data_IF_828902713871
#
_entry.id   IF_828902713871
#
_cell.length_a   1.000
_cell.length_b   1.000
_cell.length_c   1.000
_cell.angle_alpha   90.00
_cell.angle_beta   90.00
_cell.angle_gamma   90.00
#
_symmetry.space_group_name_H-M   'P 1'
#
loop_
_entity.id
_entity.type
_entity.pdbx_description
1 polymer ?
#
# COMPACT_ATOMS: atom_id res chain seq x y z
N UNK A 1 -7.15 -30.25 31.93
CA UNK A 1 -6.63 -29.13 32.19
C UNK A 1 -6.59 -27.87 31.43
N UNK A 2 -7.29 -27.26 31.82
CA UNK A 2 -7.07 -25.20 31.68
C UNK A 2 -7.41 -25.24 29.64
N UNK A 3 -8.87 -24.86 29.54
CA UNK A 3 -9.27 -23.67 28.28
C UNK A 3 -8.20 -22.90 28.43
N UNK A 4 -8.57 -22.10 27.20
CA UNK A 4 -8.08 -20.40 26.70
C UNK A 4 -8.99 -20.58 25.40
N UNK A 5 -9.73 -20.32 24.91
CA UNK A 5 -10.58 -20.15 23.71
C UNK A 5 -10.71 -18.25 23.74
N UNK A 6 -9.47 -17.88 23.17
CA UNK A 6 -9.83 -16.35 23.09
C UNK A 6 -10.66 -15.61 21.78
N UNK A 7 -11.52 -14.57 22.38
CA UNK A 7 -12.16 -13.38 21.77
C UNK A 7 -11.83 -12.91 20.26
N UNK A 8 -12.39 -12.59 19.53
CA UNK A 8 -12.48 -11.50 18.09
C UNK A 8 -12.33 -10.23 18.26
N UNK A 9 -11.10 -9.72 17.52
CA UNK A 9 -10.74 -8.15 16.85
C UNK A 9 -11.87 -7.62 16.00
N UNK A 10 -12.14 -6.15 16.22
CA UNK A 10 -13.01 -5.68 15.08
C UNK A 10 -11.97 -4.99 14.13
N UNK A 11 -12.94 -4.60 13.14
CA UNK A 11 -12.17 -4.48 11.84
C UNK A 11 -12.22 -3.02 11.43
N UNK A 12 -11.23 -2.32 11.18
CA UNK A 12 -11.24 -1.07 10.72
C UNK A 12 -11.28 -1.24 9.51
N UNK A 13 -12.39 -0.41 8.53
CA UNK A 13 -12.55 0.03 6.99
C UNK A 13 -11.38 1.02 6.63
N UNK A 14 -10.59 0.54 5.49
CA UNK A 14 -10.54 1.50 4.56
C UNK A 14 -11.19 2.53 3.42
N UNK A 15 -11.92 3.57 3.68
CA UNK A 15 -12.21 4.35 2.77
C UNK A 15 -11.12 4.58 1.13
N UNK A 16 -11.85 3.56 0.05
CA UNK A 16 -11.96 4.07 -1.42
C UNK A 16 -12.52 4.40 -1.92
N UNK A 17 -12.55 5.44 -2.70
CA UNK A 17 -13.53 6.26 -3.79
C UNK A 17 -12.46 7.31 -4.19
N UNK A 18 -12.39 7.60 -6.01
CA UNK A 18 -13.43 6.65 -6.74
C UNK A 18 -12.89 7.49 -7.73
N UNK A 19 -12.34 7.40 -8.97
CA UNK A 19 -12.28 7.69 -10.90
C UNK A 19 -13.48 8.86 -11.29
N UNK A 20 -13.29 9.23 -11.58
CA UNK A 20 -13.74 9.95 -12.85
C UNK A 20 -13.93 12.10 -12.90
N UNK A 21 -13.38 12.31 -13.84
CA UNK A 21 -13.01 13.46 -14.75
C UNK A 21 -13.63 15.03 -13.87
N UNK A 22 -13.03 15.99 -14.51
CA UNK A 22 -12.60 17.16 -14.96
C UNK A 22 -14.47 17.95 -14.49
N UNK A 23 -13.89 18.92 -13.98
CA UNK A 23 -14.30 20.48 -13.94
C UNK A 23 -13.12 21.44 -13.06
N UNK A 24 -13.03 22.57 -13.50
CA UNK A 24 -12.50 23.48 -12.83
C UNK A 24 -13.11 25.02 -12.68
N UNK A 25 -13.16 25.89 -11.43
CA UNK A 25 -13.48 27.08 -11.14
C UNK A 25 -13.16 27.35 -9.37
N UNK A 26 -12.08 27.95 -9.71
CA UNK A 26 -11.80 29.02 -9.17
C UNK A 26 -12.56 29.84 -7.75
N UNK A 27 -11.95 29.49 -6.72
CA UNK A 27 -11.06 31.12 -6.31
C UNK A 27 -10.37 30.56 -5.25
N UNK A 28 -9.65 30.96 -4.10
CA UNK A 28 -9.27 32.18 -3.58
C UNK A 28 -7.07 32.13 -3.60
N UNK A 29 -6.63 33.54 -4.00
CA UNK A 29 -5.88 33.75 -3.73
C UNK A 29 -4.60 33.42 -2.81
N UNK A 30 -3.56 32.65 -2.79
CA UNK A 30 -2.31 32.88 -1.75
C UNK A 30 -1.58 31.68 -2.12
N UNK A 31 -0.47 31.90 -1.61
CA UNK A 31 1.24 30.72 -1.86
C UNK A 31 0.90 29.45 -3.00
N UNK A 32 1.83 30.35 -3.75
CA UNK A 32 2.13 29.88 -5.14
C UNK A 32 3.38 30.22 -5.78
N UNK A 33 4.52 30.20 -4.82
CA UNK A 33 6.32 30.83 -5.38
C UNK A 33 6.89 29.54 -4.49
N UNK A 34 6.74 28.65 -3.57
CA UNK A 34 7.83 27.65 -2.38
C UNK A 34 7.76 26.59 -3.47
N UNK A 35 6.59 26.05 -3.72
CA UNK A 35 6.34 24.55 -4.48
C UNK A 35 6.91 24.32 -5.38
N UNK A 36 6.58 25.22 -6.32
CA UNK A 36 7.89 25.12 -7.93
C UNK A 36 9.55 24.87 -7.70
N UNK A 37 9.94 25.08 -6.40
CA UNK A 37 11.33 24.45 -6.09
C UNK A 37 11.31 22.97 -5.36
N UNK A 38 10.66 22.82 -5.15
CA UNK A 38 10.58 21.95 -4.51
C UNK A 38 10.24 20.50 -5.31
N UNK A 39 9.21 20.66 -6.47
CA UNK A 39 8.85 19.92 -7.54
C UNK A 39 10.12 19.51 -8.53
N UNK A 40 10.80 20.62 -8.68
CA UNK A 40 12.12 20.40 -9.52
C UNK A 40 12.97 19.30 -8.76
N UNK A 41 13.00 19.87 -7.42
CA UNK A 41 14.07 18.52 -6.72
C UNK A 41 13.38 17.14 -6.48
N UNK A 42 12.11 17.26 -6.25
CA UNK A 42 11.35 16.02 -6.56
C UNK A 42 11.96 15.28 -7.91
N UNK A 43 11.80 15.48 -8.65
CA UNK A 43 12.10 15.48 -9.95
C UNK A 43 13.41 15.01 -10.58
N UNK A 44 13.74 15.37 -10.27
CA UNK A 44 15.51 15.17 -10.21
C UNK A 44 15.79 14.07 -9.06
N UNK A 45 15.22 13.98 -8.23
CA UNK A 45 15.65 12.98 -7.34
C UNK A 45 15.08 11.65 -7.94
N UNK A 46 13.74 11.72 -8.73
CA UNK A 46 13.25 10.34 -9.37
C UNK A 46 13.90 9.99 -9.86
N UNK A 47 14.28 11.06 -11.26
CA UNK A 47 15.19 10.58 -12.51
C UNK A 47 16.73 10.17 -12.12
N UNK A 48 17.31 10.37 -11.22
CA UNK A 48 18.56 10.09 -10.64
C UNK A 48 18.11 8.54 -10.16
N UNK A 49 17.11 8.31 -9.14
CA UNK A 49 17.01 7.15 -8.45
C UNK A 49 16.86 5.69 -10.03
N UNK A 50 15.97 6.89 -10.73
CA UNK A 50 15.82 5.43 -12.00
C UNK A 50 17.34 5.40 -12.96
N UNK A 51 17.83 5.96 -13.18
CA UNK A 51 19.40 5.82 -13.80
C UNK A 51 20.15 5.09 -13.14
N UNK A 52 20.85 5.23 -11.55
CA UNK A 52 20.93 4.58 -11.23
C UNK A 52 20.65 2.87 -10.91
N UNK A 53 19.58 2.61 -11.13
CA UNK A 53 18.71 1.29 -11.10
C UNK A 53 18.82 1.53 -12.87
N UNK A 54 18.63 1.95 -13.50
CA UNK A 54 19.41 1.17 -14.96
C UNK A 54 20.45 0.98 -14.78
N UNK A 55 21.23 2.07 -13.95
CA UNK A 55 22.95 1.48 -14.22
C UNK A 55 23.26 0.06 -13.84
N UNK A 56 22.45 0.14 -12.30
CA UNK A 56 22.69 -1.58 -11.92
C UNK A 56 22.01 -2.96 -12.79
N UNK A 57 21.12 -2.27 -13.38
CA UNK A 57 20.44 -3.14 -13.89
C UNK A 57 21.15 -3.91 -15.78
N UNK A 58 22.08 -2.78 -16.00
CA UNK A 58 22.83 -3.28 -17.38
C UNK A 58 23.89 -3.88 -16.82
N UNK A 59 23.62 -5.41 -16.90
CA UNK A 59 24.50 -6.65 -16.67
C UNK A 59 25.74 -6.53 -17.93
N UNK A 60 26.86 -6.39 -17.65
CA UNK A 60 27.80 -6.67 -17.77
C UNK A 60 28.36 -6.75 -19.29
N UNK A 61 27.62 -6.46 -20.30
CA UNK A 61 27.43 -6.47 -21.55
C UNK A 61 27.54 -5.40 -22.70
N UNK A 62 27.19 -3.97 -22.28
CA UNK A 62 27.20 -2.91 -22.57
C UNK A 62 28.70 -2.07 -22.30
N UNK A 63 28.92 -1.68 -23.61
CA UNK A 63 30.09 -0.75 -24.22
C UNK A 63 30.66 -0.08 -22.94
N UNK A 64 31.93 0.22 -22.37
CA UNK A 64 31.77 1.07 -21.60
C UNK A 64 31.58 2.48 -21.99
N UNK A 65 31.37 3.15 -23.40
CA UNK A 65 31.19 4.04 -24.00
C UNK A 65 29.97 4.48 -23.01
N UNK A 66 28.75 3.37 -22.78
CA UNK A 66 27.36 3.80 -22.84
C UNK A 66 27.79 3.90 -20.58
N UNK A 67 28.58 2.92 -19.96
CA UNK A 67 28.86 3.56 -19.05
C UNK A 67 29.24 4.86 -18.65
N UNK A 68 29.70 5.87 -19.09
CA UNK A 68 30.58 7.05 -19.16
C UNK A 68 29.07 7.89 -19.49
N UNK A 69 28.44 7.65 -20.79
CA UNK A 69 27.30 8.30 -21.09
C UNK A 69 26.60 8.42 -19.41
N UNK A 70 26.22 7.38 -18.96
CA UNK A 70 25.12 7.15 -17.96
C UNK A 70 25.25 8.24 -16.38
N UNK A 71 26.89 7.94 -15.91
CA UNK A 71 27.69 8.34 -15.49
C UNK A 71 27.73 10.44 -15.79
N UNK A 72 28.20 10.69 -16.85
CA UNK A 72 27.46 11.59 -17.17
C UNK A 72 26.51 12.80 -17.08
N UNK A 73 25.49 11.79 -17.22
CA UNK A 73 24.02 12.16 -17.37
C UNK A 73 23.63 12.46 -15.67
N UNK A 74 24.29 10.91 -14.54
CA UNK A 74 23.98 11.27 -13.46
C UNK A 74 24.56 12.82 -12.66
N UNK A 75 25.72 13.01 -12.99
CA UNK A 75 26.88 14.10 -12.79
C UNK A 75 25.75 15.43 -13.12
N UNK A 76 25.40 15.37 -14.25
CA UNK A 76 24.16 16.49 -15.05
C UNK A 76 23.52 16.79 -13.78
N UNK A 77 21.91 15.55 -13.38
CA UNK A 77 21.45 15.77 -12.12
C UNK A 77 22.10 16.22 -11.19
N UNK A 78 22.78 15.86 -10.68
CA UNK A 78 23.56 16.11 -8.97
C UNK A 78 23.93 17.66 -9.40
N UNK A 79 24.42 17.80 -10.23
CA UNK A 79 24.53 19.58 -10.36
C UNK A 79 23.20 20.39 -10.50
N UNK A 80 22.26 19.90 -11.23
CA UNK A 80 20.90 20.82 -11.37
C UNK A 80 20.07 20.64 -9.51
N UNK A 81 20.63 19.23 -9.44
CA UNK A 81 19.88 18.76 -8.26
C UNK A 81 20.88 20.37 -7.07
N UNK A 82 22.16 20.28 -6.84
CA UNK A 82 22.89 20.96 -5.60
C UNK A 82 22.53 22.50 -6.25
N UNK A 83 22.50 23.34 -7.37
CA UNK A 83 22.17 24.51 -7.59
C UNK A 83 20.69 24.38 -7.33
N UNK A 84 19.47 23.60 -7.81
CA UNK A 84 17.85 23.84 -6.73
C UNK A 84 18.15 24.01 -5.25
N UNK A 85 18.82 23.18 -4.69
CA UNK A 85 18.48 22.90 -3.40
C UNK A 85 19.21 24.09 -3.18
N UNK A 86 20.73 24.28 -3.48
CA UNK A 86 21.12 26.10 -2.83
C UNK A 86 20.34 27.56 -2.94
N UNK A 87 19.67 27.53 -4.20
CA UNK A 87 18.46 28.46 -4.42
C UNK A 87 17.23 28.42 -3.43
N UNK A 88 16.75 26.93 -3.01
CA UNK A 88 15.80 26.95 -2.32
C UNK A 88 16.10 27.12 -0.96
N UNK A 89 17.48 27.01 -0.66
CA UNK A 89 18.37 27.25 1.08
C UNK A 89 18.25 28.82 0.71
N UNK A 90 18.79 29.47 -0.04
CA UNK A 90 19.04 30.75 0.02
C UNK A 90 17.56 31.55 -0.05
N UNK A 91 16.88 30.91 -0.42
CA UNK A 91 15.62 31.63 -0.53
C UNK A 91 14.82 31.34 0.69
N UNK A 92 14.95 30.12 1.48
CA UNK A 92 14.16 30.26 2.97
C UNK A 92 14.83 31.00 3.79
N UNK A 93 16.65 31.74 3.44
CA UNK A 93 17.42 31.98 4.41
C UNK A 93 16.83 33.66 4.98
N UNK A 94 15.83 33.94 4.25
CA UNK A 94 15.53 35.63 4.27
C UNK A 94 14.15 35.94 5.11
N UNK A 95 13.80 34.30 5.74
CA UNK A 95 12.67 34.44 6.36
C UNK A 95 12.83 33.82 8.28
N UNK A 96 14.00 34.44 8.59
CA UNK A 96 13.98 34.57 10.28
C UNK A 96 12.97 35.37 11.15
N UNK A 97 11.90 35.57 10.65
CA UNK A 97 10.43 36.16 11.06
C UNK A 97 9.64 35.13 11.26
N UNK A 98 8.97 35.16 12.70
CA UNK A 98 7.66 34.52 12.96
C UNK A 98 7.01 33.40 13.04
N UNK A 99 7.82 32.27 13.54
CA UNK A 99 6.96 31.43 14.42
C UNK A 99 6.83 31.72 16.10
N UNK A 100 5.93 33.07 16.06
CA UNK A 100 5.70 33.17 17.18
C UNK A 100 4.19 32.88 17.40
N UNK A 101 4.23 31.72 17.92
CA UNK A 101 3.06 30.74 19.08
C UNK A 101 2.10 31.61 19.13
N UNK A 102 0.95 31.45 18.03
CA UNK A 102 -0.26 31.60 18.09
C UNK A 102 -0.87 31.35 19.45
N UNK A 103 -1.60 32.53 19.98
CA UNK A 103 -2.26 32.16 21.19
C UNK A 103 -2.35 32.31 22.53
N UNK A 104 -1.54 32.59 23.40
CA UNK A 104 -1.42 32.30 24.94
C UNK A 104 -1.44 33.64 25.27
N UNK A 105 -0.47 34.86 24.90
CA UNK A 105 -0.65 36.27 25.83
C UNK A 105 -1.54 36.87 25.38
N UNK A 106 -2.80 36.89 26.07
CA UNK A 106 -3.61 37.64 26.57
C UNK A 106 -2.60 39.12 26.97
N UNK A 107 -2.72 39.97 26.42
CA UNK A 107 -2.41 41.49 26.61
C UNK A 107 -3.01 42.02 27.96
N UNK A 108 -2.47 42.44 29.17
CA UNK A 108 -2.78 43.07 30.24
C UNK A 108 -2.74 44.48 29.80
N UNK A 109 -3.89 44.84 29.38
CA UNK A 109 -4.00 46.45 28.97
C UNK A 109 -4.11 47.33 30.33
N UNK A 110 -3.41 48.73 31.16
CA UNK A 110 -4.18 48.94 31.35
C UNK A 110 -4.66 50.35 31.17
N UNK A 111 -5.35 50.87 32.18
CA UNK A 111 -6.24 52.07 32.00
C UNK A 111 -7.71 52.00 30.98
N UNK A 112 -8.70 52.52 31.84
CA UNK A 112 -9.47 53.05 31.19
C UNK A 112 -10.76 53.23 32.93
N UNK A 113 -10.88 53.78 33.81
CA UNK A 113 -11.63 55.13 34.63
C UNK A 113 -12.91 54.75 34.30
N UNK A 114 -13.58 54.61 35.85
CA UNK A 114 -14.85 55.03 36.73
C UNK A 114 -16.13 54.21 35.98
N UNK A 115 -16.65 52.92 36.39
CA UNK A 115 -18.07 53.18 37.56
C UNK A 115 -18.39 51.36 37.89
N UNK A 116 -18.11 51.09 39.07
CA UNK A 116 -18.64 49.72 39.67
C UNK A 116 -20.46 49.73 39.24
N UNK A 117 -20.18 49.43 38.20
CA UNK A 117 -21.94 48.87 37.47
C UNK A 117 -21.56 47.26 37.32
N UNK A 118 -22.23 46.56 38.42
CA UNK A 118 -22.54 44.92 38.42
C UNK A 118 -21.79 44.15 37.85
N UNK A 119 -21.69 42.68 38.42
CA UNK A 119 -21.15 41.76 37.93
C UNK A 119 -22.17 41.73 36.33
N UNK A 120 -21.78 41.25 35.40
CA UNK A 120 -22.80 40.60 33.68
C UNK A 120 -23.44 39.49 35.00
N UNK A 121 -24.75 40.07 34.92
CA UNK A 121 -26.10 38.68 35.60
C UNK A 121 -25.57 37.49 34.15
N UNK A 122 -25.05 36.73 34.58
CA UNK A 122 -24.90 35.79 33.36
C UNK A 122 -26.24 35.22 33.27
N UNK A 123 -26.96 35.07 32.24
CA UNK A 123 -27.97 34.80 31.60
C UNK A 123 -28.05 33.29 31.85
N UNK A 124 -29.06 33.02 33.02
CA UNK A 124 -29.28 31.36 33.47
C UNK A 124 -29.03 30.30 32.60
N UNK A 125 -29.38 30.76 30.79
CA UNK A 125 -29.68 29.97 29.93
C UNK A 125 -27.69 30.21 29.22
N UNK A 126 -26.74 31.12 28.98
CA UNK A 126 -25.66 31.33 28.81
C UNK A 126 -24.73 30.36 29.51
N UNK A 127 -24.57 29.80 31.14
CA UNK A 127 -24.14 29.53 32.18
C UNK A 127 -24.34 27.60 31.59
N UNK A 128 -25.88 27.51 31.09
CA UNK A 128 -26.05 26.17 30.56
C UNK A 128 -25.51 25.85 29.28
N UNK A 129 -25.29 26.71 28.28
CA UNK A 129 -25.16 26.51 27.00
C UNK A 129 -23.79 26.29 27.22
N UNK A 130 -22.73 26.95 27.98
CA UNK A 130 -21.06 26.97 28.29
C UNK A 130 -20.79 25.74 28.91
N UNK A 131 -21.32 25.05 29.71
CA UNK A 131 -21.58 23.66 30.47
C UNK A 131 -21.81 22.65 29.41
N UNK A 132 -22.67 22.84 28.25
CA UNK A 132 -22.88 22.11 27.47
C UNK A 132 -21.56 21.45 26.41
N UNK A 133 -21.14 22.88 26.27
CA UNK A 133 -20.17 23.12 25.49
C UNK A 133 -18.74 22.51 26.25
N UNK A 134 -18.77 22.83 27.51
CA UNK A 134 -17.71 22.17 27.81
C UNK A 134 -17.53 20.77 27.89
N UNK A 135 -18.39 19.97 28.32
CA UNK A 135 -18.93 18.92 28.72
C UNK A 135 -18.76 18.45 26.79
N UNK A 136 -18.87 18.84 25.73
CA UNK A 136 -19.13 17.89 24.39
C UNK A 136 -17.35 18.72 24.00
N UNK A 137 -16.81 19.17 24.35
CA UNK A 137 -15.38 19.60 24.36
C UNK A 137 -13.94 18.84 25.25
N UNK A 138 -14.62 18.21 26.00
CA UNK A 138 -14.29 17.22 27.06
C UNK A 138 -14.57 15.74 26.35
N UNK A 139 -15.69 15.82 25.30
CA UNK A 139 -15.73 13.93 25.10
C UNK A 139 -15.34 13.95 24.11
N UNK A 140 -14.80 15.15 22.96
CA UNK A 140 -14.30 15.37 22.02
C UNK A 140 -13.02 15.19 22.27
N UNK A 141 -12.24 15.75 23.39
CA UNK A 141 -10.90 15.37 23.80
C UNK A 141 -10.38 13.88 24.00
N UNK A 142 -11.23 12.96 24.95
CA UNK A 142 -11.27 11.98 25.33
C UNK A 142 -11.36 11.27 23.98
N UNK A 143 -12.29 11.15 22.99
CA UNK A 143 -12.44 10.36 21.91
C UNK A 143 -11.04 11.10 20.91
N UNK A 144 -10.57 11.87 20.78
CA UNK A 144 -9.43 11.98 20.01
C UNK A 144 -7.97 11.62 20.70
N UNK A 145 -7.98 11.43 22.28
CA UNK A 145 -7.30 10.90 23.06
C UNK A 145 -7.33 9.14 22.24
N UNK A 146 -8.46 8.17 22.68
CA UNK A 146 -8.81 7.17 22.31
C UNK A 146 -7.87 7.03 20.64
N UNK A 147 -8.34 7.60 19.81
CA UNK A 147 -7.91 7.76 18.18
C UNK A 147 -6.53 7.65 18.42
N UNK A 148 -5.78 8.51 18.88
CA UNK A 148 -4.04 8.70 18.63
C UNK A 148 -4.05 7.25 19.58
N UNK A 149 -4.47 6.84 20.53
CA UNK A 149 -4.05 5.80 21.47
C UNK A 149 -4.34 4.83 20.41
N UNK A 150 -5.02 4.64 19.74
CA UNK A 150 -5.49 3.57 18.33
C UNK A 150 -4.57 3.45 17.52
N UNK A 151 -3.80 4.86 16.57
CA UNK A 151 -3.49 4.82 16.03
C UNK A 151 -1.85 4.30 16.28
N UNK A 152 -1.52 4.74 17.18
CA UNK A 152 0.29 3.87 17.98
C UNK A 152 0.15 2.61 17.91
N UNK A 153 -0.80 1.65 18.41
CA UNK A 153 -1.19 0.29 18.14
C UNK A 153 -0.84 0.32 16.92
N UNK A 154 -1.79 0.32 16.09
CA UNK A 154 -2.02 0.14 14.98
C UNK A 154 0.15 0.16 13.84
N UNK A 155 0.22 1.31 14.40
CA UNK A 155 1.81 1.79 13.56
C UNK A 155 2.41 0.61 14.25
N UNK A 156 2.49 0.24 15.78
CA UNK A 156 3.37 -0.71 16.19
C UNK A 156 2.63 -2.42 15.38
N UNK A 157 1.91 -2.48 15.17
CA UNK A 157 1.48 -3.50 14.45
C UNK A 157 2.06 -3.60 13.07
N UNK A 158 1.96 -2.51 12.24
CA UNK A 158 2.53 -2.59 10.92
C UNK A 158 3.91 -2.88 10.98
N UNK A 159 4.54 -2.10 11.84
CA UNK A 159 5.90 -1.95 12.00
C UNK A 159 6.61 -3.73 12.44
N UNK A 160 5.99 -4.85 13.03
CA UNK A 160 6.02 -6.03 13.44
C UNK A 160 5.98 -6.36 12.31
N UNK A 161 4.62 -6.23 11.14
CA UNK A 161 4.26 -6.74 10.22
C UNK A 161 5.40 -6.87 9.16
N UNK A 162 5.93 -5.67 9.33
CA UNK A 162 6.51 -5.15 7.79
C UNK A 162 8.12 -5.87 8.32
N UNK A 163 8.48 -5.98 9.55
CA UNK A 163 9.71 -6.69 9.97
C UNK A 163 9.36 -7.91 9.34
N UNK A 164 8.46 -8.78 9.59
CA UNK A 164 8.09 -10.18 9.25
C UNK A 164 8.33 -10.64 8.15
N UNK A 165 7.50 -9.44 7.51
CA UNK A 165 7.52 -9.42 5.78
C UNK A 165 9.34 -9.26 5.15
N UNK A 166 9.74 -8.39 5.61
CA UNK A 166 11.47 -8.25 6.06
C UNK A 166 12.02 -9.28 5.88
N UNK A 167 11.99 -10.19 7.01
CA UNK A 167 12.52 -11.87 7.19
C UNK A 167 11.95 -12.81 6.21
N UNK A 168 10.98 -12.55 5.42
CA UNK A 168 10.65 -13.56 4.82
C UNK A 168 10.88 -13.31 3.62
N UNK A 169 10.93 -12.06 2.88
CA UNK A 169 11.80 -11.77 1.72
C UNK A 169 13.34 -12.20 1.78
N UNK A 170 14.08 -11.76 3.10
CA UNK A 170 15.50 -12.21 3.09
C UNK A 170 15.50 -14.06 3.00
N UNK A 171 14.79 -14.70 3.90
CA UNK A 171 15.17 -15.72 3.38
C UNK A 171 14.45 -16.49 1.81
N UNK A 172 13.99 -15.83 0.67
CA UNK A 172 13.51 -16.20 -0.54
C UNK A 172 14.94 -15.53 -1.39
N UNK A 173 15.41 -14.70 -0.70
CA UNK A 173 16.32 -14.24 -1.65
C UNK A 173 17.82 -15.60 -1.29
N UNK A 174 17.74 -15.91 -0.09
CA UNK A 174 18.90 -16.89 0.33
C UNK A 174 18.71 -18.31 -0.54
N UNK A 175 17.44 -18.42 -0.46
CA UNK A 175 16.69 -19.61 -1.84
C UNK A 175 17.18 -19.17 -3.32
N UNK A 176 16.49 -18.15 -3.52
CA UNK A 176 17.20 -17.96 -5.50
C UNK A 176 18.24 -17.60 -5.09
N UNK A 177 19.90 -17.25 -4.23
CA UNK A 177 21.00 -17.47 -3.87
C UNK A 177 21.54 -18.92 -4.73
N UNK A 178 21.03 -19.74 -3.62
CA UNK A 178 21.65 -21.18 -3.56
C UNK A 178 20.55 -22.00 -5.15
N UNK A 179 19.63 -21.74 -5.49
CA UNK A 179 19.12 -21.93 -6.98
C UNK A 179 20.36 -21.76 -7.97
N UNK A 180 20.80 -20.12 -7.75
CA UNK A 180 21.72 -19.54 -8.99
C UNK A 180 22.79 -20.43 -8.87
N UNK A 181 23.20 -20.68 -7.63
CA UNK A 181 24.34 -21.05 -7.36
C UNK A 181 24.47 -22.59 -8.26
N UNK A 182 23.28 -23.32 -7.21
CA UNK A 182 23.38 -24.72 -8.26
C UNK A 182 23.53 -24.31 -9.65
N UNK A 183 22.38 -23.55 -9.98
CA UNK A 183 22.31 -23.77 -11.66
C UNK A 183 24.04 -23.52 -12.31
N UNK A 184 24.75 -22.38 -11.72
CA UNK A 184 25.78 -21.83 -11.76
C UNK A 184 27.07 -23.44 -11.90
N UNK A 185 26.96 -23.93 -11.29
CA UNK A 185 27.86 -25.03 -11.09
C UNK A 185 27.31 -26.46 -12.09
N UNK A 186 25.70 -26.80 -12.61
CA UNK A 186 25.48 -27.46 -13.10
C UNK A 186 25.75 -26.86 -14.86
N UNK A 187 25.60 -25.40 -15.22
CA UNK A 187 26.35 -25.28 -16.30
C UNK A 187 27.38 -25.67 -16.25
N UNK A 188 28.28 -25.07 -15.47
CA UNK A 188 29.95 -25.58 -15.68
C UNK A 188 30.00 -26.94 -16.37
N UNK A 189 29.04 -28.02 -15.32
CA UNK A 189 29.32 -29.48 -15.99
C UNK A 189 29.19 -29.50 -16.97
N UNK A 190 27.83 -29.05 -17.70
CA UNK A 190 27.32 -29.22 -18.81
C UNK A 190 28.68 -28.63 -20.04
N UNK A 191 29.18 -27.72 -19.27
CA UNK A 191 29.64 -27.29 -20.53
C UNK A 191 31.39 -27.89 -20.98
N UNK A 192 31.86 -28.60 -19.58
CA UNK A 192 32.87 -29.29 -19.35
C UNK A 192 32.28 -30.32 -20.29
N UNK A 193 31.19 -31.30 -20.16
CA UNK A 193 30.84 -32.54 -20.99
C UNK A 193 30.64 -32.07 -22.26
N UNK A 194 30.29 -31.24 -22.83
CA UNK A 194 30.15 -30.59 -24.43
C UNK A 194 31.79 -30.84 -24.66
N UNK A 195 32.55 -29.89 -23.87
CA UNK A 195 34.39 -29.89 -24.48
C UNK A 195 34.88 -31.56 -24.36
N UNK A 196 34.43 -32.18 -23.52
CA UNK A 196 34.97 -33.63 -23.43
C UNK A 196 34.68 -33.94 -24.71
N UNK A 197 33.10 -34.22 -25.50
CA UNK A 197 32.54 -35.01 -26.48
C UNK A 197 32.81 -34.44 -27.73
N UNK A 198 33.63 -33.02 -27.52
CA UNK A 198 34.13 -32.61 -29.02
C UNK A 198 35.77 -33.05 -29.00
N UNK A 199 36.71 -32.93 -27.74
CA UNK A 199 37.97 -33.69 -27.53
C UNK A 199 37.79 -35.29 -28.11
N UNK A 200 37.11 -36.04 -27.60
CA UNK A 200 36.75 -37.41 -28.19
C UNK A 200 36.65 -37.84 -29.56
N UNK A 201 35.98 -37.26 -30.43
CA UNK A 201 35.70 -36.84 -31.53
C UNK A 201 36.81 -36.46 -32.71
N UNK A 202 37.80 -35.79 -32.06
CA UNK A 202 38.84 -35.47 -32.88
C UNK A 202 40.62 -36.38 -32.84
N UNK A 203 40.26 -36.93 -31.65
CA UNK A 203 41.59 -38.10 -31.66
C UNK A 203 41.39 -39.51 -32.47
N UNK A 204 39.85 -39.79 -33.01
CA UNK A 204 39.81 -40.92 -33.29
C UNK A 204 39.35 -40.53 -34.76
N UNK A 205 40.20 -40.18 -35.89
CA UNK A 205 40.43 -40.22 -37.02
C UNK A 205 41.30 -41.29 -37.87
N UNK A 206 41.16 -42.17 -37.38
CA UNK A 206 41.13 -43.37 -37.99
C UNK A 206 40.78 -44.68 -37.64
N UNK A 207 39.45 -44.56 -37.65
CA UNK A 207 38.84 -46.05 -36.99
C UNK A 207 36.99 -45.92 -37.51
N UNK A 208 36.94 -47.51 -38.20
CA UNK A 208 35.80 -47.54 -38.65
C UNK A 208 34.67 -47.89 -37.56
N UNK A 209 33.55 -46.93 -37.79
CA UNK A 209 32.36 -46.98 -36.78
C UNK A 209 31.75 -47.35 -35.22
N UNK A 210 30.89 -46.09 -34.66
CA UNK A 210 30.61 -45.91 -33.50
C UNK A 210 28.99 -46.08 -34.44
N UNK A 211 28.60 -47.93 -34.62
CA UNK A 211 26.92 -47.35 -35.39
C UNK A 211 25.92 -48.02 -34.57
N UNK A 212 26.46 -48.29 -33.46
CA UNK A 212 24.96 -49.42 -32.99
C UNK A 212 24.66 -48.58 -31.33
N UNK A 213 25.71 -48.33 -30.33
CA UNK A 213 25.65 -48.40 -29.14
C UNK A 213 24.92 -47.40 -28.35
N UNK A 214 24.33 -46.34 -28.95
CA UNK A 214 24.28 -44.74 -28.64
C UNK A 214 22.00 -44.68 -28.77
N UNK A 215 21.65 -45.49 -29.63
CA UNK A 215 20.79 -45.93 -30.25
C UNK A 215 19.10 -46.13 -28.60
N UNK A 216 20.10 -46.98 -27.81
CA UNK A 216 19.64 -47.07 -26.46
C UNK A 216 19.44 -45.93 -25.20
N UNK A 217 20.44 -45.21 -25.32
CA UNK A 217 20.66 -43.86 -24.44
C UNK A 217 20.07 -42.73 -25.24
N UNK A 218 19.95 -42.64 -26.52
CA UNK A 218 19.18 -41.96 -26.98
C UNK A 218 17.52 -41.93 -27.25
N UNK A 219 17.32 -42.98 -26.91
CA UNK A 219 16.01 -43.56 -26.67
C UNK A 219 15.45 -42.77 -25.24
N UNK A 220 16.30 -43.26 -24.10
CA UNK A 220 16.01 -42.83 -22.68
C UNK A 220 16.12 -41.32 -22.48
N UNK A 221 17.37 -40.18 -23.34
CA UNK A 221 17.63 -39.06 -22.97
C UNK A 221 16.11 -38.50 -23.65
N UNK A 222 15.88 -39.15 -24.88
CA UNK A 222 14.56 -38.61 -25.86
C UNK A 222 12.97 -38.47 -24.42
N UNK A 223 12.79 -40.06 -23.49
CA UNK A 223 11.84 -39.97 -22.83
C UNK A 223 11.95 -39.06 -21.77
N UNK A 224 13.53 -39.02 -20.93
CA UNK A 224 13.40 -38.20 -19.84
C UNK A 224 13.27 -36.62 -20.34
N UNK A 225 13.34 -36.16 -21.33
CA UNK A 225 13.44 -35.03 -22.29
C UNK A 225 11.75 -34.79 -21.89
N UNK A 226 10.72 -35.77 -22.58
CA UNK A 226 9.63 -35.51 -23.23
C UNK A 226 9.35 -35.50 -21.41
N UNK A 227 9.32 -36.63 -20.35
CA UNK A 227 8.94 -36.26 -18.92
C UNK A 227 9.19 -34.91 -18.73
N UNK A 228 10.34 -34.30 -18.63
CA UNK A 228 10.80 -33.20 -18.32
C UNK A 228 9.60 -32.09 -18.87
N UNK A 229 9.16 -31.77 -19.85
CA UNK A 229 9.04 -30.97 -20.54
C UNK A 229 7.38 -31.50 -20.13
N UNK A 230 6.56 -32.67 -19.96
CA UNK A 230 5.45 -32.81 -19.44
C UNK A 230 5.44 -32.37 -18.30
N UNK A 231 6.37 -32.54 -17.33
CA UNK A 231 6.29 -31.84 -15.65
C UNK A 231 6.49 -30.13 -15.81
N UNK A 232 7.21 -29.69 -16.30
CA UNK A 232 7.26 -28.20 -16.77
C UNK A 232 6.21 -27.31 -17.42
N UNK A 233 5.07 -28.22 -18.16
CA UNK A 233 3.76 -27.88 -18.18
C UNK A 233 2.73 -27.92 -17.71
N UNK A 234 2.98 -29.54 -16.87
CA UNK A 234 1.91 -29.32 -15.91
C UNK A 234 2.26 -28.45 -14.79
N UNK A 235 3.41 -27.91 -14.31
CA UNK A 235 3.67 -26.27 -13.03
C UNK A 235 3.13 -26.02 -14.08
N UNK A 236 3.28 -25.32 -14.87
CA UNK A 236 2.80 -24.09 -15.34
C UNK A 236 0.96 -24.00 -15.27
N UNK A 237 0.42 -25.46 -15.65
CA UNK A 237 -0.78 -25.89 -16.01
C UNK A 237 -1.26 -25.38 -14.24
N UNK A 238 -0.82 -25.50 -13.26
CA UNK A 238 -0.71 -25.33 -11.89
C UNK A 238 -0.77 -24.37 -11.37
N UNK A 239 0.21 -23.53 -11.72
CA UNK A 239 0.59 -22.16 -11.57
C UNK A 239 -0.84 -20.84 -11.85
N UNK A 240 -1.26 -21.39 -13.10
CA UNK A 240 -2.16 -20.54 -13.68
C UNK A 240 -3.61 -21.04 -12.94
N UNK A 241 -3.99 -22.57 -12.61
CA UNK A 241 -5.24 -22.97 -11.82
C UNK A 241 -4.86 -21.76 -10.26
N UNK A 242 -3.65 -22.03 -10.03
CA UNK A 242 -3.99 -21.16 -8.25
C UNK A 242 -3.94 -19.82 -8.52
N UNK A 243 -3.45 -19.16 -9.56
CA UNK A 243 -3.68 -17.65 -9.90
C UNK A 243 -5.35 -17.65 -9.91
N UNK A 244 -5.97 -18.16 -11.34
CA UNK A 244 -7.12 -18.10 -11.04
C UNK A 244 -8.34 -18.64 -9.96
N UNK A 245 -7.71 -19.30 -9.02
CA UNK A 245 -7.97 -19.48 -7.67
C UNK A 245 -7.93 -18.63 -6.76
N UNK A 246 -7.08 -17.66 -6.98
CA UNK A 246 -6.20 -16.85 -6.07
C UNK A 246 -7.66 -15.88 -6.49
N UNK A 247 -7.37 -15.25 -7.77
CA UNK A 247 -8.60 -14.14 -8.28
C UNK A 247 -9.71 -13.97 -7.77
N UNK A 248 -10.30 -15.66 -8.13
CA UNK A 248 -11.83 -15.91 -7.44
C UNK A 248 -11.86 -15.47 -6.03
N UNK A 249 -11.00 -15.98 -5.44
CA UNK A 249 -10.96 -15.86 -4.18
C UNK A 249 -11.10 -14.46 -3.41
N UNK A 250 -10.20 -13.60 -3.86
CA UNK A 250 -10.02 -12.24 -4.00
C UNK A 250 -11.61 -11.41 -4.11
N UNK A 251 -11.96 -11.84 -5.91
CA UNK A 251 -13.47 -11.39 -6.23
C UNK A 251 -14.33 -11.61 -4.59
N UNK A 252 -14.56 -12.73 -4.45
CA UNK A 252 -15.21 -13.16 -2.78
C UNK A 252 -15.08 -12.49 -1.98
N UNK A 253 -14.09 -12.19 -1.60
CA UNK A 253 -13.68 -11.44 -0.42
C UNK A 253 -14.06 -10.03 -0.78
N UNK A 254 -13.99 -9.29 -1.73
CA UNK A 254 -14.87 -8.20 -1.93
C UNK A 254 -15.92 -8.13 -1.93
N UNK A 255 -16.66 -9.36 -2.39
CA UNK A 255 -18.09 -9.14 -2.69
C UNK A 255 -18.68 -9.54 -1.22
N UNK A 256 -17.92 -10.10 -0.30
CA UNK A 256 -18.10 -10.40 1.30
C UNK A 256 -17.99 -9.25 1.94
N UNK A 257 -17.17 -8.51 1.75
CA UNK A 257 -16.92 -7.34 2.43
C UNK A 257 -18.10 -5.97 1.91
N UNK A 258 -18.99 -6.14 0.96
CA UNK A 258 -19.73 -5.41 0.30
C UNK A 258 -20.95 -5.70 1.00
N UNK A 259 -21.18 -6.98 1.47
CA UNK A 259 -22.15 -7.76 1.48
C UNK A 259 -22.48 -7.55 3.12
N UNK A 260 -21.21 -7.43 4.04
CA UNK A 260 -21.06 -7.17 5.33
C UNK A 260 -20.89 -5.58 5.37
N UNK A 261 -21.03 -4.58 4.86
CA UNK A 261 -21.17 -3.24 5.13
C UNK A 261 -22.57 -3.58 4.63
N UNK A 262 -23.22 -3.68 3.13
CA UNK A 262 -24.85 -3.65 3.71
C UNK A 262 -25.72 -3.93 5.06
N UNK A 263 -24.76 -5.07 5.74
CA UNK A 263 -25.51 -5.59 6.67
C UNK A 263 -25.24 -4.75 8.06
N UNK A 264 -24.07 -3.97 7.97
CA UNK A 264 -23.54 -3.06 9.12
C UNK A 264 -24.88 -1.78 8.78
N UNK A 265 -25.03 -1.11 7.80
CA UNK A 265 -25.98 -0.26 7.42
C UNK A 265 -27.06 -0.45 7.87
N UNK A 266 -27.56 -1.50 7.60
CA UNK A 266 -29.15 -2.24 7.95
C UNK A 266 -29.28 -2.15 9.65
N UNK A 267 -28.35 -2.87 10.42
CA UNK A 267 -28.03 -2.79 11.53
C UNK A 267 -27.80 -1.68 12.20
N UNK A 268 -27.02 -0.67 11.46
CA UNK A 268 -27.18 0.59 12.60
C UNK A 268 -28.04 1.40 11.97
N UNK A 269 -28.99 1.18 10.99
CA UNK A 269 -30.65 2.01 10.79
C UNK A 269 -31.57 1.17 11.54
N UNK A 270 -31.06 -0.20 11.98
CA UNK A 270 -32.14 -0.42 13.09
C UNK A 270 -32.08 -0.40 14.75
N UNK A 271 -30.74 -0.73 14.67
CA UNK A 271 -30.38 0.40 16.21
C UNK A 271 -30.79 2.22 16.37
N UNK A 272 -30.74 2.85 15.53
CA UNK A 272 -31.86 3.91 15.07
C UNK A 272 -32.88 4.38 15.09
N UNK A 273 -33.69 3.36 14.55
CA UNK A 273 -34.64 2.98 14.99
C UNK A 273 -35.62 2.63 16.38
N UNK A 274 -35.08 1.42 16.61
CA UNK A 274 -35.40 1.08 17.82
C UNK A 274 -34.85 2.29 18.93
N UNK A 275 -33.67 2.97 18.94
CA UNK A 275 -33.68 3.90 19.44
C UNK A 275 -34.86 5.25 19.89
N UNK A 276 -35.32 5.24 18.47
CA UNK A 276 -35.92 6.46 18.10
C UNK A 276 -37.46 6.17 18.78
N UNK A 277 -37.86 4.58 18.76
CA UNK A 277 -39.03 3.80 18.89
C UNK A 277 -38.69 4.30 20.87
N UNK A 278 -37.56 4.44 21.28
CA UNK A 278 -37.33 3.86 22.74
C UNK A 278 -38.24 5.35 23.93
N UNK A 279 -37.59 6.61 22.17
CA UNK A 279 -38.01 8.18 22.93
C UNK A 279 -39.35 8.12 22.80
N UNK A 280 -40.03 7.88 22.49
CA UNK A 280 -41.49 7.86 21.52
C UNK A 280 -41.56 9.23 20.98
N UNK A 281 -40.16 9.38 19.90
CA UNK A 281 -40.06 10.22 18.60
C UNK A 281 -41.00 10.43 17.51
N UNK A 282 -41.80 11.15 17.20
CA UNK A 282 -42.47 11.05 16.04
C UNK A 282 -41.87 10.66 14.95
N UNK A 283 -42.07 8.61 14.73
CA UNK A 283 -41.46 8.58 13.74
C UNK A 283 -42.00 7.98 12.86
N UNK A 284 -42.23 7.98 11.46
CA UNK A 284 -42.59 7.49 10.54
C UNK A 284 -42.21 6.06 10.22
N UNK A 285 -42.95 5.06 11.32
CA UNK A 285 -42.05 3.48 11.15
C UNK A 285 -42.51 2.98 10.15
N UNK A 286 -43.46 3.16 9.21
CA UNK A 286 -43.98 2.79 8.06
C UNK A 286 -42.46 3.30 6.89
N UNK A 287 -41.89 4.07 6.94
CA UNK A 287 -41.01 4.79 5.99
C UNK A 287 -39.79 4.01 6.47
N UNK A 288 -39.41 3.97 7.64
CA UNK A 288 -38.16 3.75 8.26
C UNK A 288 -38.01 1.88 8.03
N UNK A 289 -39.61 0.89 8.18
CA UNK A 289 -39.60 -0.13 7.73
C UNK A 289 -39.31 -0.61 6.24
N UNK A 290 -40.15 0.34 5.37
CA UNK A 290 -39.95 0.08 3.58
C UNK A 290 -38.36 0.68 2.92
N UNK A 291 -37.27 1.79 3.84
CA UNK A 291 -36.56 2.18 4.16
C UNK A 291 -35.41 0.50 4.33
N UNK A 292 -35.74 -0.18 5.22
CA UNK A 292 -35.12 -1.53 5.36
C UNK A 292 -35.18 -2.29 4.67
N UNK A 293 -36.54 -2.35 4.31
CA UNK A 293 -36.81 -3.62 3.49
C UNK A 293 -36.10 -3.36 2.16
N UNK A 294 -36.03 -2.10 1.51
CA UNK A 294 -35.80 -1.86 0.18
C UNK A 294 -34.29 -2.12 0.48
N UNK A 295 -33.45 -1.78 1.73
CA UNK A 295 -31.96 -2.23 1.91
C UNK A 295 -31.74 -3.96 1.70
N UNK A 296 -32.27 -4.32 2.54
CA UNK A 296 -32.24 -5.58 2.97
C UNK A 296 -32.83 -6.51 1.36
N UNK A 297 -33.73 -6.31 0.58
CA UNK A 297 -34.18 -6.56 -0.82
C UNK A 297 -32.84 -6.47 -1.89
N UNK A 298 -32.11 -4.96 -1.56
CA UNK A 298 -31.35 -5.14 -2.40
C UNK A 298 -29.82 -5.97 -2.01
N UNK A 299 -29.93 -6.32 -1.06
CA UNK A 299 -28.67 -7.15 -0.42
C UNK A 299 -29.11 -8.47 -0.88
N UNK A 300 -29.91 -9.03 -0.54
CA UNK A 300 -30.96 -10.16 -1.47
C UNK A 300 -30.32 -10.44 -2.49
N UNK A 301 -30.54 -9.59 -3.72
CA UNK A 301 -30.31 -9.63 -4.92
C UNK A 301 -28.88 -9.64 -5.35
N UNK A 302 -28.04 -8.58 -4.86
CA UNK A 302 -26.55 -8.82 -5.14
C UNK A 302 -26.01 -9.77 -4.43
N UNK A 303 -26.18 -10.85 -3.53
CA UNK A 303 -26.19 -11.77 -3.11
C UNK A 303 -26.72 -13.43 -4.07
N UNK A 304 -27.90 -13.40 -4.42
CA UNK A 304 -28.36 -13.80 -5.44
C UNK A 304 -27.44 -13.83 -6.92
N UNK A 305 -27.18 -12.53 -7.29
CA UNK A 305 -26.26 -12.93 -8.55
C UNK A 305 -24.98 -13.38 -8.50
N UNK A 306 -24.07 -13.09 -7.35
CA UNK A 306 -23.21 -13.44 -6.84
C UNK A 306 -22.79 -15.25 -6.76
N UNK A 307 -23.95 -15.36 -6.57
CA UNK A 307 -24.43 -17.00 -6.31
C UNK A 307 -24.73 -17.79 -8.00
N UNK A 308 -25.38 -16.73 -8.75
CA UNK A 308 -25.34 -17.50 -10.21
C UNK A 308 -24.02 -17.03 -11.02
N UNK A 309 -22.96 -16.28 -10.75
CA UNK A 309 -21.97 -16.22 -11.46
C UNK A 309 -20.54 -17.10 -11.04
N UNK A 310 -21.17 -18.22 -10.45
CA UNK A 310 -19.81 -19.34 -10.23
C UNK A 310 -20.39 -20.50 -11.41
#
# INVERSE_FOLDING_TARGET
MSRLRAFSAPDLVPSDSGSITSSPTRTIEHQSHEDSGLEGITTNVKLLLKLVQDHNEATSRHHDDWKVQRVNTMMTILDDLKTRIQKAQQQSSSGKKELRRCYTDLKRSPDLTKSPTKPPQNDPEDIQKLRKELSASMAARKSLQMMCSSLGKEKEIMALELSRKAHELNEMEELVSDFRAQNEKLLKKVQNCAVEHNKEKKEDIDGPGPGDNNVPLQGRNKELSEQLLKSIDGYRSLKRKYKDVQDENGSMRRALRDYAEGVNVGTQRLTKLHEKITREDEVNIENEISNLEKLFQGLGLKILNHSQNK
#
